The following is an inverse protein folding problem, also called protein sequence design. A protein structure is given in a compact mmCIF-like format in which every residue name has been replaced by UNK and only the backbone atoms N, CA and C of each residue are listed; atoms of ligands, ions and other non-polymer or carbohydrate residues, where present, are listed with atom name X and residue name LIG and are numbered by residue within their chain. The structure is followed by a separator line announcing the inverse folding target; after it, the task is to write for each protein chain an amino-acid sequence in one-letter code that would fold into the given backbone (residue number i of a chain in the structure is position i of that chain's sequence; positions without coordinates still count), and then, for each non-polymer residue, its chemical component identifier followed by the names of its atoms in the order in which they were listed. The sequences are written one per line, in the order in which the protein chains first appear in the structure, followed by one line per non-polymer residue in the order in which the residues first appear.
data_IF_089085759953
#
_entry.id   IF_089085759953
#
_cell.length_a   1.000
_cell.length_b   1.000
_cell.length_c   1.000
_cell.angle_alpha   90.00
_cell.angle_beta   90.00
_cell.angle_gamma   90.00
#
_symmetry.space_group_name_H-M   'P 1'
#
loop_
_entity.id
_entity.type
_entity.pdbx_description
1 polymer ?
#
# COMPACT_ATOMS: atom_id res chain seq x y z
N UNK A 1 -3.12 -16.92 -10.04
CA UNK A 1 -4.54 -16.55 -9.80
C UNK A 1 -4.31 -15.36 -11.09
N UNK A 2 -5.72 -14.97 -11.68
CA UNK A 2 -6.17 -14.07 -12.61
C UNK A 2 -5.47 -12.75 -11.77
N UNK A 3 -4.78 -12.06 -12.64
CA UNK A 3 -4.58 -10.57 -11.90
C UNK A 3 -5.85 -9.49 -11.79
N UNK A 4 -6.87 -9.68 -12.83
CA UNK A 4 -7.77 -8.70 -12.74
C UNK A 4 -8.64 -9.54 -11.55
N UNK A 5 -8.85 -10.99 -11.44
CA UNK A 5 -9.19 -11.52 -10.54
C UNK A 5 -9.36 -11.18 -9.27
N UNK A 6 -7.82 -11.19 -9.17
CA UNK A 6 -8.00 -10.49 -7.75
C UNK A 6 -7.99 -9.15 -7.48
N UNK A 7 -7.62 -8.30 -8.22
CA UNK A 7 -7.99 -6.88 -7.66
C UNK A 7 -9.53 -6.65 -8.19
N UNK A 8 -9.96 -7.29 -8.57
CA UNK A 8 -11.80 -7.16 -8.30
C UNK A 8 -12.22 -7.59 -7.08
N UNK A 9 -11.37 -8.64 -5.97
CA UNK A 9 -11.68 -9.15 -5.31
C UNK A 9 -11.79 -8.19 -4.44
N UNK A 10 -10.12 -7.32 -4.23
CA UNK A 10 -9.33 -6.44 -3.60
C UNK A 10 -10.90 -5.73 -3.48
N UNK A 11 -11.04 -4.87 -4.44
CA UNK A 11 -12.52 -3.93 -4.94
C UNK A 11 -13.42 -3.99 -3.99
N UNK A 12 -13.94 -5.54 -3.54
CA UNK A 12 -15.01 -5.46 -3.55
C UNK A 12 -14.87 -5.95 -2.08
N UNK A 13 -13.70 -5.85 -1.70
CA UNK A 13 -13.45 -5.87 -0.16
C UNK A 13 -13.31 -4.81 0.61
N UNK A 14 -13.15 -3.80 -0.52
CA UNK A 14 -13.64 -2.32 -0.06
C UNK A 14 -12.37 -1.39 0.39
N UNK A 15 -11.32 -1.81 -0.56
CA UNK A 15 -10.12 -1.07 -1.08
C UNK A 15 -10.73 -0.58 -2.31
N UNK A 16 -10.22 0.71 -2.68
CA UNK A 16 -10.26 1.84 -4.00
C UNK A 16 -8.76 1.53 -4.85
N UNK A 17 -9.54 1.49 -5.63
CA UNK A 17 -8.41 1.19 -6.82
C UNK A 17 -8.19 2.49 -7.77
N UNK A 18 -6.85 2.68 -8.05
CA UNK A 18 -6.67 3.87 -8.54
C UNK A 18 -5.20 3.86 -10.07
N UNK A 19 -5.14 4.70 -10.47
CA UNK A 19 -3.90 4.39 -11.74
C UNK A 19 -3.18 5.93 -10.96
N UNK A 20 -2.03 5.82 -11.45
CA UNK A 20 -0.83 6.78 -11.52
C UNK A 20 -0.25 7.05 -13.16
N UNK A 21 -0.30 8.21 -13.16
CA UNK A 21 0.46 8.47 -14.53
C UNK A 21 1.88 8.06 -14.53
N UNK A 22 2.39 8.55 -13.29
CA UNK A 22 3.47 8.29 -13.53
C UNK A 22 4.16 6.99 -12.99
N UNK A 23 3.09 5.74 -12.95
CA UNK A 23 3.49 4.03 -12.66
C UNK A 23 2.55 3.69 -13.58
N UNK A 24 2.70 3.98 -14.71
CA UNK A 24 1.90 3.00 -15.81
C UNK A 24 1.73 1.58 -15.58
N UNK A 25 2.16 0.73 -15.15
CA UNK A 25 2.34 -0.60 -14.95
C UNK A 25 1.81 -0.78 -13.95
N UNK A 26 1.45 -0.08 -12.85
CA UNK A 26 0.63 -0.33 -11.93
C UNK A 26 -0.18 0.18 -11.12
N UNK A 27 -1.00 -0.31 -10.50
CA UNK A 27 -2.63 0.03 -9.98
C UNK A 27 -2.55 0.17 -8.50
N UNK A 28 -3.10 1.81 -8.21
CA UNK A 28 -2.78 1.70 -6.28
C UNK A 28 -3.58 1.57 -6.03
N UNK A 29 -3.74 0.85 -4.94
CA UNK A 29 -4.93 0.13 -3.98
C UNK A 29 -4.59 1.38 -2.34
N UNK A 30 -5.75 1.51 -2.22
CA UNK A 30 -5.95 2.28 -1.33
C UNK A 30 -7.08 2.33 -0.22
N UNK A 31 -7.05 2.86 1.35
CA UNK A 31 -7.86 2.56 2.33
C UNK A 31 -7.85 3.12 3.50
N UNK A 32 -8.14 4.22 3.96
CA UNK A 32 -8.34 4.75 5.21
C UNK A 32 -7.26 5.36 5.23
N UNK A 33 -6.90 6.35 3.64
CA UNK A 33 -5.30 7.08 4.07
C UNK A 33 -4.29 6.32 3.61
N UNK A 34 -4.26 5.07 3.52
CA UNK A 34 -2.98 4.27 3.59
C UNK A 34 -2.89 4.00 1.71
N UNK A 35 -1.53 3.98 1.17
CA UNK A 35 -1.99 3.42 -0.07
C UNK A 35 -0.84 2.75 -0.47
N UNK A 36 -0.70 2.08 -1.28
CA UNK A 36 0.27 0.70 -2.12
C UNK A 36 0.04 0.73 -3.45
N UNK A 37 1.34 0.32 -4.41
CA UNK A 37 1.23 -0.18 -5.63
C UNK A 37 1.91 -1.44 -5.88
N UNK A 38 0.25 -1.94 -7.12
CA UNK A 38 0.55 -3.27 -7.14
C UNK A 38 0.98 -3.27 -8.76
N UNK A 39 2.00 -4.66 -8.72
CA UNK A 39 2.44 -4.77 -10.47
C UNK A 39 2.26 -6.03 -10.25
N UNK A 40 1.52 -6.18 -11.68
CA UNK A 40 1.59 -8.08 -12.44
C UNK A 40 3.12 -8.84 -11.78
N UNK A 41 3.06 -9.96 -11.25
CA UNK A 41 3.84 -10.35 -11.10
C UNK A 41 4.06 -12.10 -11.36
N UNK A 42 4.51 -13.06 -11.25
CA UNK A 42 4.36 -14.74 -11.87
C UNK A 42 3.55 -15.27 -10.54
N UNK A 43 2.94 -14.87 -9.85
CA UNK A 43 1.96 -15.66 -9.16
C UNK A 43 0.97 -14.68 -8.97
N UNK A 44 0.79 -13.64 -9.88
CA UNK A 44 -0.69 -12.96 -9.03
C UNK A 44 -0.15 -11.19 -9.20
N UNK A 45 -0.62 -10.59 -8.44
CA UNK A 45 -0.50 -9.09 -8.12
C UNK A 45 0.72 -8.98 -7.21
N UNK A 46 1.90 -8.52 -6.97
CA UNK A 46 3.05 -8.15 -6.12
C UNK A 46 2.81 -6.76 -5.68
N UNK A 47 2.77 -6.23 -4.29
CA UNK A 47 3.23 -5.10 -4.00
C UNK A 47 4.34 -4.40 -4.17
N UNK A 48 4.88 -3.31 -5.02
CA UNK A 48 5.62 -2.57 -5.63
C UNK A 48 6.55 -1.75 -4.32
N UNK A 49 7.22 -2.05 -3.83
CA UNK A 49 7.87 -1.04 -2.83
C UNK A 49 7.15 -1.52 -1.26
N UNK A 50 6.79 -0.33 -0.65
CA UNK A 50 6.19 -0.29 0.79
C UNK A 50 5.43 0.68 0.57
N UNK A 51 4.32 0.08 1.25
CA UNK A 51 2.80 0.71 1.33
C UNK A 51 2.96 1.78 2.33
N UNK A 52 2.19 3.07 1.95
CA UNK A 52 2.33 4.53 2.64
C UNK A 52 1.64 5.13 2.96
N UNK A 53 1.85 6.60 3.10
CA UNK A 53 0.46 7.42 3.15
C UNK A 53 0.03 7.87 2.01
N UNK A 54 -1.41 8.44 1.45
CA UNK A 54 -1.92 8.86 0.10
C UNK A 54 -1.17 10.49 0.37
N UNK A 55 -0.77 10.93 -0.55
CA UNK A 55 -0.18 12.23 -0.40
C UNK A 55 0.14 12.65 -1.93
N UNK A 56 -0.74 14.00 -1.74
CA UNK A 56 -0.23 15.11 -2.94
C UNK A 56 -0.20 13.89 -4.56
N UNK A 57 -1.23 12.70 -4.75
CA UNK A 57 -2.03 12.05 -5.52
C UNK A 57 -0.53 11.52 -5.63
N UNK A 58 0.30 11.07 -4.73
CA UNK A 58 1.23 10.01 -4.30
C UNK A 58 1.84 9.30 -3.24
N UNK A 59 2.81 8.62 -2.99
CA UNK A 59 3.03 8.04 -1.85
C UNK A 59 3.82 7.90 -0.70
N UNK A 60 3.86 8.85 0.19
CA UNK A 60 4.32 8.97 1.14
C UNK A 60 5.04 7.92 1.87
N UNK A 61 6.11 7.79 2.11
CA UNK A 61 7.28 7.01 2.69
C UNK A 61 7.28 7.59 4.15
N UNK A 62 7.45 6.61 4.91
CA UNK A 62 7.31 6.46 6.15
C UNK A 62 8.58 6.75 6.57
N UNK A 63 9.29 7.51 7.12
CA UNK A 63 10.57 7.96 7.46
C UNK A 63 10.92 8.50 8.71
N UNK A 64 11.99 8.42 9.38
CA UNK A 64 12.39 8.99 10.63
C UNK A 64 13.28 10.10 10.40
N UNK A 65 12.59 11.80 10.99
CA UNK A 65 13.26 12.55 10.69
C UNK A 65 13.12 13.70 12.36
N UNK A 66 14.40 13.93 12.79
CA UNK A 66 14.39 14.71 13.87
C UNK A 66 13.98 14.18 15.14
N UNK A 67 14.13 12.58 15.32
CA UNK A 67 13.64 11.71 16.21
C UNK A 67 12.38 11.37 16.02
N UNK A 68 11.20 11.89 15.02
CA UNK A 68 10.13 11.52 15.01
C UNK A 68 10.05 10.70 13.90
N UNK A 69 8.77 10.04 13.48
CA UNK A 69 8.45 9.39 12.56
C UNK A 69 7.40 10.27 11.60
N UNK A 70 7.31 10.64 10.10
CA UNK A 70 6.62 10.78 9.15
C UNK A 70 6.18 10.36 8.29
N UNK A 71 5.26 10.61 7.31
CA UNK A 71 5.21 10.05 6.02
C UNK A 71 5.90 11.56 5.09
N UNK A 72 6.29 10.94 4.03
CA UNK A 72 7.12 12.17 3.17
C UNK A 72 7.07 12.25 1.98
N UNK A 73 6.38 12.75 1.03
CA UNK A 73 6.53 12.73 -0.15
C UNK A 73 7.42 14.24 -0.51
N UNK A 74 8.35 14.17 -0.85
CA UNK A 74 9.02 15.02 -1.61
C UNK A 74 9.31 16.54 -0.53
N UNK A 75 9.06 17.32 -0.51
CA UNK A 75 9.14 18.33 0.00
C UNK A 75 8.28 18.57 1.30
N UNK A 76 6.62 17.62 1.12
CA UNK A 76 5.91 17.67 1.96
C UNK A 76 5.60 16.13 3.03
N UNK A 77 5.48 16.79 4.44
CA UNK A 77 5.46 16.17 5.35
C UNK A 77 4.45 15.92 6.00
N UNK A 78 3.95 14.55 6.67
CA UNK A 78 2.97 14.57 7.65
C UNK A 78 3.38 13.73 8.31
N UNK A 79 2.89 14.11 9.75
CA UNK A 79 3.31 13.53 11.12
C UNK A 79 2.66 12.10 10.87
N UNK A 80 3.74 11.02 11.07
CA UNK A 80 2.83 9.38 11.58
C UNK A 80 2.77 9.59 12.79
N UNK A 81 1.15 9.99 12.96
CA UNK A 81 0.70 9.41 14.62
C UNK A 81 0.12 7.77 14.70
N UNK A 82 0.22 7.65 15.71
CA UNK A 82 -0.09 6.47 16.13
C UNK A 82 -1.13 5.90 15.44
N UNK A 83 -2.39 6.87 15.14
CA UNK A 83 -3.52 5.95 14.67
C UNK A 83 -3.03 6.30 13.34
N UNK A 84 -2.58 6.49 12.62
CA UNK A 84 -1.95 6.92 11.29
C UNK A 84 -1.10 4.98 10.76
N UNK A 85 -0.41 5.01 12.13
CA UNK A 85 0.88 4.24 12.24
C UNK A 85 -0.05 2.85 11.89
N UNK A 86 -1.36 2.60 13.18
CA UNK A 86 -2.19 1.47 13.06
C UNK A 86 -2.76 1.35 11.87
N UNK A 87 -3.07 2.01 11.12
CA UNK A 87 -4.12 2.07 10.04
C UNK A 87 -3.13 1.46 8.98
N UNK A 88 -2.04 2.03 8.62
CA UNK A 88 -1.38 1.82 7.70
C UNK A 88 -0.53 0.14 8.00
N UNK A 89 -0.24 -0.57 9.63
CA UNK A 89 -0.43 -1.91 9.79
C UNK A 89 -1.52 -2.63 9.40
N UNK A 90 -2.62 -2.33 9.61
CA UNK A 90 -3.77 -2.56 9.29
C UNK A 90 -4.29 -3.16 7.68
N UNK A 91 -4.43 -2.01 7.38
CA UNK A 91 -3.92 -1.78 5.74
C UNK A 91 -2.94 -2.98 4.80
N UNK A 92 -1.51 -2.97 5.68
CA UNK A 92 -0.94 -3.50 4.95
C UNK A 92 -0.69 -5.21 5.06
N UNK A 93 -1.05 -5.53 6.49
CA UNK A 93 -1.93 -7.02 6.55
C UNK A 93 -3.07 -7.36 6.05
N UNK A 94 -4.16 -6.23 5.52
CA UNK A 94 -5.04 -6.73 5.40
C UNK A 94 -5.07 -7.03 3.21
N UNK A 95 -4.19 -6.45 2.92
CA UNK A 95 -3.61 -6.04 1.59
C UNK A 95 -3.00 -7.46 1.30
N UNK A 96 -2.21 -8.03 1.77
CA UNK A 96 -1.20 -8.94 1.80
C UNK A 96 -2.17 -10.09 1.95
N UNK A 97 -3.22 -10.45 2.98
CA UNK A 97 -3.34 -11.53 3.03
C UNK A 97 -4.36 -11.88 1.53
N UNK A 98 -5.40 -10.47 1.31
CA UNK A 98 -6.32 -10.52 -0.40
C UNK A 98 -4.57 -11.22 -1.36
N UNK A 99 -3.73 -10.68 -1.12
CA UNK A 99 -2.61 -11.04 -2.45
C UNK A 99 -2.61 -12.92 -2.24
N UNK A 100 -2.94 -13.21 -1.16
CA UNK A 100 -2.38 -14.74 -0.70
C UNK A 100 -1.30 -14.71 -0.41
N UNK A 101 -0.52 -13.92 -0.09
CA UNK A 101 0.57 -13.78 0.50
C UNK A 101 1.12 -14.29 2.07
N UNK A 102 0.67 -15.00 2.58
CA UNK A 102 1.34 -15.87 3.68
C UNK A 102 2.61 -15.22 3.21
N UNK A 103 3.43 -14.69 4.29
CA UNK A 103 4.85 -14.55 3.85
C UNK A 103 5.62 -16.05 4.57
N UNK A 104 6.77 -16.56 4.17
CA UNK A 104 7.20 -17.26 4.41
C UNK A 104 7.69 -17.20 5.87
N UNK A 105 8.19 -16.03 6.14
CA UNK A 105 9.03 -15.65 7.66
C UNK A 105 7.50 -15.57 8.09
N UNK A 106 6.51 -15.58 7.99
CA UNK A 106 5.13 -15.50 8.84
C UNK A 106 4.17 -17.07 8.99
N UNK A 107 5.01 -17.64 8.12
CA UNK A 107 4.85 -19.43 8.13
C UNK A 107 5.22 -20.20 8.83
N UNK A 108 6.38 -19.62 9.54
CA UNK A 108 7.32 -20.12 10.64
C UNK A 108 6.53 -20.35 11.74
#
# INVERSE_FOLDING_TARGET
MDPAEQLQRIYLAGFELETFPQFPKCVGVARDGCIALLVPGVDGMQILGTPGWRMAGSIGVLVARDGRQVFQHKEEIVEATSERLDALQRFTEDLKKMLGRVSPADSK
#
